data_IF_948987049538
#
_entry.id   IF_948987049538
#
_cell.length_a   1.000
_cell.length_b   1.000
_cell.length_c   1.000
_cell.angle_alpha   90.00
_cell.angle_beta   90.00
_cell.angle_gamma   90.00
#
_symmetry.space_group_name_H-M   'P 1'
#
loop_
_entity.id
_entity.type
_entity.pdbx_description
1 polymer ?
#
# COMPACT_ATOMS: atom_id res chain seq x y z
N UNK A 1 13.01 -10.15 -8.84
CA UNK A 1 11.90 -10.12 -8.13
C UNK A 1 10.93 -8.91 -8.79
N UNK A 2 9.70 -9.38 -9.48
CA UNK A 2 8.75 -8.60 -10.29
C UNK A 2 7.84 -7.89 -9.77
N UNK A 3 7.58 -7.89 -8.23
CA UNK A 3 6.87 -7.21 -7.60
C UNK A 3 7.15 -7.46 -5.46
N UNK A 4 7.78 -6.54 -5.67
CA UNK A 4 7.89 -6.21 -3.93
C UNK A 4 6.40 -5.37 -3.29
N UNK A 5 5.95 -6.39 -1.78
CA UNK A 5 4.95 -5.91 -1.43
C UNK A 5 5.28 -5.32 -0.23
N UNK A 6 5.32 -4.10 0.16
CA UNK A 6 5.60 -3.43 1.52
C UNK A 6 4.40 -3.19 2.04
N UNK A 7 4.35 -3.89 3.38
CA UNK A 7 3.23 -3.50 4.33
C UNK A 7 3.74 -2.80 5.70
N UNK A 8 3.20 -1.86 5.98
CA UNK A 8 3.12 -0.82 7.37
C UNK A 8 2.31 -1.84 8.23
N UNK A 9 2.96 -2.05 9.29
CA UNK A 9 2.47 -2.74 10.14
C UNK A 9 3.50 -2.31 11.48
N UNK A 10 3.07 -3.19 12.71
CA UNK A 10 3.54 -2.62 14.17
C UNK A 10 3.47 -3.85 15.17
N UNK A 11 4.74 -3.66 16.08
CA UNK A 11 5.04 -5.05 16.59
C UNK A 11 3.90 -6.02 16.99
N UNK A 12 3.04 -5.41 18.18
CA UNK A 12 2.11 -6.09 18.04
C UNK A 12 0.90 -6.54 17.13
N UNK A 13 1.11 -6.28 15.57
CA UNK A 13 0.10 -6.88 14.88
C UNK A 13 0.66 -8.12 14.14
N UNK A 14 1.22 -9.18 15.13
CA UNK A 14 1.84 -10.81 14.63
C UNK A 14 0.31 -11.03 14.05
N UNK A 15 -0.67 -11.34 14.30
CA UNK A 15 -2.30 -11.97 13.83
C UNK A 15 -2.41 -11.45 12.64
N UNK A 16 -1.99 -10.03 12.44
CA UNK A 16 -2.13 -9.29 11.28
C UNK A 16 -0.86 -9.59 9.95
N UNK A 17 -0.05 -9.82 10.14
CA UNK A 17 1.41 -10.21 10.01
C UNK A 17 0.73 -11.71 8.88
N UNK A 18 0.46 -12.88 10.15
CA UNK A 18 0.09 -13.91 9.85
C UNK A 18 -0.67 -14.16 8.88
N UNK A 19 -2.20 -13.72 8.98
CA UNK A 19 -2.71 -13.45 8.48
C UNK A 19 -2.44 -13.25 6.94
N UNK A 20 -1.84 -12.34 6.54
CA UNK A 20 -1.26 -12.01 5.53
C UNK A 20 -0.21 -13.21 4.96
N UNK A 21 0.18 -13.69 5.61
CA UNK A 21 1.44 -14.58 5.37
C UNK A 21 0.38 -15.93 4.64
N UNK A 22 -0.78 -16.38 4.85
CA UNK A 22 -1.63 -17.34 4.65
C UNK A 22 -2.61 -16.75 3.50
N UNK A 23 -2.33 -15.61 3.14
CA UNK A 23 -3.74 -15.42 2.13
C UNK A 23 -2.88 -14.56 1.12
N UNK A 24 -3.24 -13.41 0.68
CA UNK A 24 -2.51 -12.44 -0.41
C UNK A 24 -1.11 -12.44 -0.42
N UNK A 25 -0.46 -12.26 0.38
CA UNK A 25 0.52 -12.29 1.09
C UNK A 25 1.71 -13.69 0.63
N UNK A 26 1.19 -15.05 0.55
CA UNK A 26 1.88 -16.05 0.14
C UNK A 26 2.36 -15.69 -1.31
N UNK A 27 4.10 -16.08 -0.97
CA UNK A 27 5.04 -15.95 -2.43
C UNK A 27 5.14 -17.40 -3.10
N UNK A 28 4.67 -18.27 -2.20
CA UNK A 28 4.86 -19.52 -3.25
C UNK A 28 3.58 -19.82 -4.36
N UNK A 29 2.07 -19.54 -2.89
CA UNK A 29 1.08 -18.77 -4.18
C UNK A 29 1.12 -18.36 -4.98
N UNK A 30 1.27 -17.39 -5.13
CA UNK A 30 1.59 -16.22 -6.20
C UNK A 30 2.70 -16.95 -7.23
N UNK A 31 3.70 -17.42 -6.89
CA UNK A 31 4.50 -17.80 -7.74
C UNK A 31 4.06 -18.81 -8.61
N UNK A 32 3.25 -19.96 -7.76
CA UNK A 32 2.21 -21.14 -8.62
C UNK A 32 1.19 -20.63 -9.51
N UNK A 33 0.19 -19.64 -8.69
CA UNK A 33 -0.90 -18.98 -9.83
C UNK A 33 -0.43 -18.94 -11.02
N UNK A 34 0.47 -17.33 -10.70
CA UNK A 34 0.24 -16.15 -10.99
C UNK A 34 2.05 -16.35 -12.08
N UNK A 35 3.19 -17.07 -11.59
CA UNK A 35 3.92 -17.21 -12.36
C UNK A 35 4.94 -15.74 -12.55
N UNK A 36 5.06 -15.45 -11.63
CA UNK A 36 5.78 -13.66 -10.98
C UNK A 36 6.21 -14.46 -9.60
N UNK A 37 7.77 -14.10 -9.18
CA UNK A 37 8.63 -13.93 -7.96
C UNK A 37 7.93 -12.34 -7.38
N UNK A 38 7.15 -12.52 -5.99
CA UNK A 38 7.02 -11.59 -5.11
C UNK A 38 7.85 -11.87 -4.09
N UNK A 39 8.63 -10.79 -3.58
CA UNK A 39 8.81 -10.47 -2.59
C UNK A 39 7.71 -10.02 -1.17
N UNK A 40 7.30 -10.35 -0.19
CA UNK A 40 7.00 -9.47 0.71
C UNK A 40 7.60 -8.94 1.85
N UNK A 41 7.68 -7.78 2.38
CA UNK A 41 8.44 -7.23 3.80
C UNK A 41 7.15 -6.87 4.57
N UNK A 42 7.64 -6.76 6.01
CA UNK A 42 6.82 -5.56 7.23
C UNK A 42 7.52 -4.48 7.13
N UNK A 43 7.07 -3.13 7.34
CA UNK A 43 7.95 -2.08 8.05
C UNK A 43 7.22 -1.58 9.31
N UNK A 44 8.58 -1.74 10.50
CA UNK A 44 8.11 -1.66 11.49
C UNK A 44 8.84 -0.67 11.76
N UNK A 45 8.42 -0.30 13.04
CA UNK A 45 9.62 0.97 13.97
C UNK A 45 10.01 -0.10 15.18
N UNK A 46 10.39 0.55 16.32
CA UNK A 46 10.44 0.24 18.00
C UNK A 46 9.53 -0.48 18.29
N UNK A 47 9.44 -1.57 18.97
CA UNK A 47 8.86 -2.05 19.88
C UNK A 47 8.28 -1.28 21.27
N UNK A 48 7.22 -1.11 22.00
CA UNK A 48 6.60 -0.52 23.42
C UNK A 48 7.53 -1.25 24.32
N UNK A 49 8.23 -2.14 24.07
CA UNK A 49 9.03 -2.68 25.45
C UNK A 49 9.26 -4.16 24.73
N UNK A 50 10.69 -4.28 25.61
CA UNK A 50 11.56 -5.77 25.45
C UNK A 50 10.65 -6.83 25.21
N UNK A 51 9.49 -7.37 25.78
CA UNK A 51 9.11 -8.76 25.38
C UNK A 51 8.47 -8.27 24.49
N UNK A 52 7.80 -7.01 23.50
CA UNK A 52 7.33 -6.95 22.46
C UNK A 52 8.43 -7.65 21.28
N UNK A 53 9.71 -6.54 21.42
CA UNK A 53 10.68 -6.89 21.05
C UNK A 53 11.22 -8.40 20.42
N UNK A 54 11.24 -9.26 21.94
CA UNK A 54 11.89 -10.26 22.10
C UNK A 54 11.11 -11.36 20.71
N UNK A 55 9.48 -11.44 20.78
CA UNK A 55 8.46 -11.75 20.04
C UNK A 55 8.72 -11.27 18.61
N UNK A 56 8.77 -10.34 18.26
CA UNK A 56 9.03 -9.80 17.30
C UNK A 56 10.50 -10.23 16.11
N UNK A 57 11.55 -10.68 17.23
CA UNK A 57 13.25 -10.94 16.97
C UNK A 57 12.28 -12.20 16.41
N UNK A 58 12.09 -13.63 17.51
CA UNK A 58 12.06 -15.02 16.78
C UNK A 58 10.92 -15.17 16.11
N UNK A 59 9.47 -13.79 15.72
CA UNK A 59 9.27 -14.16 14.35
C UNK A 59 9.98 -13.62 13.17
N UNK A 60 10.80 -12.45 13.56
CA UNK A 60 11.71 -12.22 12.33
C UNK A 60 12.82 -13.35 11.55
N UNK A 61 13.26 -14.19 13.01
CA UNK A 61 14.07 -15.40 12.67
C UNK A 61 13.22 -16.73 12.03
N UNK A 62 11.72 -16.83 12.20
CA UNK A 62 11.23 -18.01 11.03
C UNK A 62 11.06 -16.99 10.07
N UNK A 63 11.00 -16.21 9.46
CA UNK A 63 10.00 -15.58 8.73
C UNK A 63 10.79 -14.56 7.70
N UNK A 64 11.97 -14.16 7.81
CA UNK A 64 13.14 -13.32 7.18
C UNK A 64 12.37 -12.11 6.76
N UNK A 65 11.06 -11.60 7.10
CA UNK A 65 10.17 -10.36 6.13
C UNK A 65 9.98 -9.50 7.11
N UNK A 66 10.70 -8.88 8.56
CA UNK A 66 10.91 -7.67 8.85
C UNK A 66 11.77 -6.74 8.57
N UNK A 67 11.36 -5.68 8.14
CA UNK A 67 12.60 -4.48 7.90
C UNK A 67 11.79 -3.20 9.14
N UNK A 68 13.05 -3.30 10.10
CA UNK A 68 12.59 -3.06 11.35
C UNK A 68 13.54 -1.71 11.66
N UNK A 69 12.98 -0.52 12.09
CA UNK A 69 13.72 0.80 12.17
C UNK A 69 13.43 1.14 13.41
N UNK A 70 14.69 1.88 14.39
CA UNK A 70 14.79 2.31 15.61
C UNK A 70 14.14 3.90 15.93
N UNK A 71 12.91 4.00 15.59
CA UNK A 71 11.81 5.19 15.76
C UNK A 71 10.68 4.84 16.24
N UNK A 72 9.92 5.83 17.24
CA UNK A 72 8.84 5.24 17.73
C UNK A 72 7.91 5.03 16.79
N UNK A 73 7.47 4.45 16.69
CA UNK A 73 6.10 3.86 15.74
C UNK A 73 4.81 4.26 16.22
N UNK A 74 4.17 5.62 15.56
CA UNK A 74 3.06 5.91 16.25
C UNK A 74 2.42 6.67 14.66
N UNK A 75 1.04 6.83 14.79
CA UNK A 75 0.36 7.53 13.25
C UNK A 75 1.08 8.73 12.88
N UNK A 76 1.46 9.45 13.91
CA UNK A 76 2.39 10.82 13.45
C UNK A 76 3.91 10.68 12.32
N UNK A 77 4.64 9.20 13.14
CA UNK A 77 5.61 8.67 12.28
C UNK A 77 5.84 8.04 11.40
N UNK A 78 4.35 8.00 10.58
CA UNK A 78 4.39 6.74 9.48
C UNK A 78 4.91 7.89 8.34
N UNK A 79 4.95 9.02 8.36
CA UNK A 79 5.72 9.83 6.95
C UNK A 79 7.38 9.40 7.33
N UNK A 80 7.64 9.14 8.74
CA UNK A 80 9.24 8.42 8.66
C UNK A 80 9.18 7.73 8.27
N UNK A 81 8.55 6.50 8.52
CA UNK A 81 8.80 4.79 8.01
C UNK A 81 8.60 4.95 6.36
N UNK A 82 8.06 6.15 6.02
CA UNK A 82 7.91 6.28 4.47
C UNK A 82 9.24 6.36 3.86
N UNK A 83 10.17 7.51 4.40
CA UNK A 83 10.81 8.40 4.13
C UNK A 83 12.13 6.86 4.32
N UNK A 84 12.07 6.26 5.37
CA UNK A 84 13.10 5.48 5.99
C UNK A 84 12.59 4.24 4.42
N UNK A 85 11.82 3.67 4.34
CA UNK A 85 11.42 2.81 3.54
C UNK A 85 11.85 3.01 1.90
N UNK A 86 11.57 4.07 1.67
CA UNK A 86 11.86 4.83 0.11
C UNK A 86 13.94 4.59 0.01
N UNK A 87 14.43 5.30 1.59
CA UNK A 87 15.52 5.27 1.56
C UNK A 87 15.91 3.53 1.23
N UNK A 88 15.68 2.74 2.24
CA UNK A 88 15.82 1.87 2.22
C UNK A 88 15.67 0.94 0.46
N UNK A 89 14.54 0.90 -0.17
CA UNK A 89 14.08 0.09 -1.21
C UNK A 89 15.32 1.10 -2.20
N UNK A 90 16.16 2.20 -2.41
CA UNK A 90 16.90 2.77 -2.89
C UNK A 90 17.97 2.26 -2.71
N UNK A 91 18.15 1.67 -1.77
CA UNK A 91 19.84 1.23 -1.43
C UNK A 91 19.89 -0.05 -1.45
N UNK A 92 18.96 -1.02 -1.39
CA UNK A 92 18.82 -2.52 -1.35
C UNK A 92 17.88 -3.15 -2.35
N UNK A 93 17.53 -2.39 -2.62
CA UNK A 93 15.78 -3.25 -3.85
C UNK A 93 15.75 -2.26 -5.20
N UNK A 94 16.52 -1.72 -5.61
CA UNK A 94 16.23 -0.47 -6.74
C UNK A 94 16.27 -1.03 -8.11
N UNK A 95 16.47 -2.18 -8.27
CA UNK A 95 16.23 -3.56 -9.76
C UNK A 95 14.48 -4.17 -9.71
N UNK A 96 13.89 -3.99 -8.52
CA UNK A 96 12.59 -4.45 -8.82
C UNK A 96 11.57 -3.07 -9.22
N UNK A 97 10.83 -3.87 -10.38
CA UNK A 97 10.34 -2.86 -11.20
C UNK A 97 9.06 -2.20 -10.74
N UNK A 98 7.92 -3.02 -9.89
CA UNK A 98 7.30 -2.71 -8.93
C UNK A 98 7.04 -2.96 -7.77
N UNK A 99 6.60 -2.09 -6.88
CA UNK A 99 6.14 -2.11 -5.60
C UNK A 99 4.66 -2.29 -5.32
N UNK A 100 4.36 -2.95 -4.90
CA UNK A 100 2.27 -2.84 -3.71
C UNK A 100 3.29 -2.20 -3.01
N UNK A 101 2.23 -1.02 -2.00
CA UNK A 101 2.44 -0.81 -0.46
C UNK A 101 1.48 -0.53 -0.24
N UNK A 102 0.85 -1.23 1.16
CA UNK A 102 -0.66 -0.94 1.49
C UNK A 102 -0.17 -1.07 3.77
N UNK A 103 -1.49 -1.14 4.08
CA UNK A 103 -1.71 -1.28 5.55
C UNK A 103 -1.63 -2.78 5.47
N UNK A 104 -1.73 -3.46 6.92
CA UNK A 104 -2.19 -4.41 7.11
C UNK A 104 -3.32 -4.74 7.71
N UNK A 105 -4.20 -4.50 6.97
CA UNK A 105 -5.57 -4.24 7.46
C UNK A 105 -6.47 -4.47 6.06
N UNK A 106 -6.34 -5.00 5.45
CA UNK A 106 -6.67 -4.94 3.90
C UNK A 106 -6.65 -5.98 3.01
N UNK A 107 -7.46 -6.06 2.44
CA UNK A 107 -7.78 -7.38 1.44
C UNK A 107 -7.02 -7.09 0.17
N UNK A 108 -6.01 -8.03 0.15
CA UNK A 108 -5.44 -7.30 -1.30
C UNK A 108 -5.78 -8.28 -2.43
N UNK A 109 -6.61 -8.12 -3.83
CA UNK A 109 -6.46 -8.80 -4.99
C UNK A 109 -5.18 -9.57 -5.34
N UNK A 110 -4.24 -9.54 -5.08
CA UNK A 110 -3.18 -9.82 -5.78
C UNK A 110 -3.32 -10.14 -7.07
N UNK A 111 -3.97 -11.51 -7.57
CA UNK A 111 -4.00 -11.71 -9.10
C UNK A 111 -4.44 -10.34 -9.74
N UNK A 112 -5.12 -9.77 -9.24
CA UNK A 112 -5.93 -8.28 -10.32
C UNK A 112 -4.56 -7.14 -10.13
N UNK A 113 -4.10 -6.96 -9.26
CA UNK A 113 -2.65 -6.51 -9.02
C UNK A 113 -1.93 -6.83 -10.09
N UNK A 114 -1.43 -8.42 -9.93
CA UNK A 114 -0.33 -9.12 -10.96
C UNK A 114 -0.61 -8.57 -12.98
N UNK A 115 -2.10 -9.04 -12.46
CA UNK A 115 -2.65 -9.07 -14.27
C UNK A 115 -2.19 -7.38 -14.90
N UNK A 116 -2.82 -6.19 -13.95
CA UNK A 116 -2.97 -4.89 -14.37
C UNK A 116 -1.38 -4.79 -14.94
N UNK A 117 -0.38 -5.67 -13.54
CA UNK A 117 1.02 -4.91 -13.83
C UNK A 117 1.95 -5.64 -15.07
N UNK A 118 1.22 -6.42 -15.55
CA UNK A 118 1.70 -7.26 -17.08
C UNK A 118 1.07 -6.41 -18.18
N UNK A 119 -0.36 -6.08 -18.31
CA UNK A 119 -0.57 -5.55 -18.70
C UNK A 119 0.01 -4.18 -19.51
N UNK A 120 0.31 -3.83 -18.24
CA UNK A 120 0.66 -2.01 -18.11
C UNK A 120 1.51 -1.63 -19.28
N UNK A 121 1.26 -0.53 -20.75
CA UNK A 121 2.25 -0.60 -21.72
C UNK A 121 3.61 0.37 -20.98
N UNK A 122 4.03 -0.17 -21.79
CA UNK A 122 5.67 0.63 -21.42
C UNK A 122 6.12 1.72 -21.01
N UNK A 123 5.61 2.63 -22.40
CA UNK A 123 5.15 3.88 -21.38
C UNK A 123 4.72 4.77 -20.17
N UNK A 124 3.92 3.83 -19.88
CA UNK A 124 3.04 3.87 -18.43
C UNK A 124 3.83 3.66 -16.82
N UNK A 125 4.94 2.60 -17.35
CA UNK A 125 5.69 1.49 -16.34
C UNK A 125 6.87 2.91 -15.86
N UNK A 126 7.26 4.01 -16.42
CA UNK A 126 8.49 4.42 -15.23
C UNK A 126 7.42 5.49 -14.35
N UNK A 127 6.49 5.93 -14.45
CA UNK A 127 5.62 7.02 -14.14
C UNK A 127 4.39 6.39 -13.26
N UNK A 128 4.43 4.88 -13.06
CA UNK A 128 3.50 4.58 -12.53
C UNK A 128 3.26 4.52 -10.88
N UNK A 129 2.26 5.26 -10.30
CA UNK A 129 1.87 6.13 -8.96
C UNK A 129 0.45 5.21 -9.04
N UNK A 130 -0.53 4.46 -8.59
CA UNK A 130 -1.76 4.89 -9.18
C UNK A 130 -2.42 3.99 -7.96
N UNK A 131 -3.36 4.35 -7.56
CA UNK A 131 -4.34 4.03 -6.03
C UNK A 131 -6.00 4.70 -6.06
N UNK A 132 -6.42 4.69 -5.15
CA UNK A 132 -7.95 5.76 -4.53
C UNK A 132 -7.46 7.02 -4.92
N UNK A 133 -7.46 8.11 -5.73
CA UNK A 133 -6.85 9.41 -5.51
C UNK A 133 -7.96 10.29 -4.99
N UNK A 134 -7.12 10.98 -3.71
CA UNK A 134 -7.78 11.89 -3.01
C UNK A 134 -7.24 13.20 -3.86
N UNK A 135 -8.39 14.64 -4.77
CA UNK A 135 -7.91 15.53 -4.93
C UNK A 135 -8.76 16.27 -4.40
N UNK A 136 -7.73 17.74 -3.42
CA UNK A 136 -8.11 18.94 -3.28
C UNK A 136 -8.73 18.59 -1.49
N UNK A 137 -7.93 17.28 -0.81
CA UNK A 137 -8.28 17.79 0.48
C UNK A 137 -8.11 18.61 1.38
N UNK A 138 -8.85 19.26 2.55
CA UNK A 138 -8.27 20.47 3.10
C UNK A 138 -7.29 19.81 4.22
N UNK A 139 -6.16 20.77 4.76
CA UNK A 139 -5.60 20.64 5.54
C UNK A 139 -6.77 20.47 6.62
N UNK A 140 -6.42 19.71 7.86
CA UNK A 140 -7.21 19.31 9.08
C UNK A 140 -6.59 20.60 9.74
N UNK A 141 -7.41 21.67 10.35
CA UNK A 141 -7.12 22.39 11.72
C UNK A 141 -7.51 22.49 12.94
N UNK A 142 -8.41 21.36 13.38
CA UNK A 142 -8.78 21.00 14.63
C UNK A 142 -7.41 20.40 15.28
N UNK A 143 -6.56 20.47 16.80
CA UNK A 143 -5.91 19.90 17.41
C UNK A 143 -6.26 18.54 17.63
N UNK A 144 -7.29 18.47 18.07
CA UNK A 144 -8.08 17.20 18.70
C UNK A 144 -7.99 16.01 17.71
N UNK A 145 -8.02 16.10 16.37
CA UNK A 145 -7.95 15.27 15.13
C UNK A 145 -6.63 14.79 15.08
N UNK A 146 -6.83 13.62 14.97
CA UNK A 146 -5.79 12.72 14.69
C UNK A 146 -4.85 12.90 12.97
N UNK A 147 -5.85 13.53 12.16
CA UNK A 147 -5.51 14.50 10.93
C UNK A 147 -4.87 15.95 10.95
N UNK A 148 -4.90 15.98 12.35
CA UNK A 148 -4.64 17.46 12.60
C UNK A 148 -2.87 17.94 11.87
N UNK A 149 -2.77 18.82 11.17
CA UNK A 149 -1.63 19.52 10.80
C UNK A 149 -1.35 20.92 10.70
N UNK A 150 -0.06 21.41 11.66
CA UNK A 150 -0.22 22.84 12.45
C UNK A 150 0.50 23.80 10.66
N UNK A 151 -0.36 25.02 10.82
CA UNK A 151 0.13 25.83 9.99
C UNK A 151 1.25 26.23 10.01
N UNK A 152 2.26 25.92 10.36
CA UNK A 152 4.29 25.98 10.60
C UNK A 152 4.60 25.08 9.66
N UNK A 153 3.93 23.72 9.87
CA UNK A 153 3.98 22.61 9.03
C UNK A 153 4.02 22.55 8.01
N UNK A 154 2.43 23.18 7.18
CA UNK A 154 1.89 22.77 5.67
C UNK A 154 1.09 24.30 5.82
N UNK A 155 1.82 25.17 5.42
CA UNK A 155 0.98 26.34 5.36
C UNK A 155 0.08 26.68 4.37
N UNK A 156 -0.32 25.88 3.44
CA UNK A 156 -1.16 25.32 2.73
C UNK A 156 -2.64 25.41 2.74
N UNK A 157 -3.81 25.76 2.11
CA UNK A 157 -5.10 25.36 2.74
C UNK A 157 -5.52 23.75 2.14
N UNK A 158 -4.80 23.53 1.18
CA UNK A 158 -5.23 21.71 0.40
C UNK A 158 -4.06 21.23 0.14
N UNK A 159 -3.98 20.16 0.52
CA UNK A 159 -2.90 18.68 0.00
C UNK A 159 -3.01 19.29 -2.02
N UNK A 160 -1.73 18.79 -2.15
CA UNK A 160 -2.00 18.24 -3.28
C UNK A 160 -2.43 17.14 -3.25
N UNK A 161 -2.74 16.62 -5.13
CA UNK A 161 -3.86 15.02 -5.17
C UNK A 161 -2.67 13.87 -4.59
N UNK A 162 -2.99 13.12 -3.89
CA UNK A 162 -2.50 11.64 -3.28
C UNK A 162 -3.03 10.56 -3.38
N UNK A 163 -2.75 9.64 -3.11
CA UNK A 163 -3.47 8.29 -3.17
C UNK A 163 -3.57 8.18 -1.60
N UNK A 164 -4.84 7.89 -1.25
CA UNK A 164 -5.71 7.47 0.18
C UNK A 164 -4.62 6.09 0.69
N UNK A 165 -4.40 6.05 1.95
CA UNK A 165 -4.28 4.72 2.66
C UNK A 165 -5.20 3.32 2.61
N UNK A 166 -4.78 2.16 2.94
CA UNK A 166 -5.29 1.14 2.24
C UNK A 166 -4.72 0.43 0.91
N UNK A 167 -3.73 1.18 0.58
CA UNK A 167 -2.67 0.73 -0.67
C UNK A 167 -3.07 1.50 -1.58
N UNK A 168 -1.55 1.00 -2.53
CA UNK A 168 -1.26 1.79 -3.81
C UNK A 168 -0.02 0.64 -4.79
N UNK A 169 -0.24 1.36 -5.60
CA UNK A 169 1.30 0.78 -6.45
C UNK A 169 2.09 2.22 -7.17
N UNK A 170 2.99 1.57 -7.32
CA UNK A 170 4.34 2.58 -7.73
C UNK A 170 5.23 1.49 -8.59
N UNK A 171 5.59 1.76 -9.71
CA UNK A 171 7.19 1.84 -10.02
C UNK A 171 8.16 1.86 -8.96
N UNK A 172 9.12 0.87 -9.45
CA UNK A 172 10.85 0.60 -8.27
C UNK A 172 11.26 2.26 -8.78
N UNK A 173 11.24 2.95 -10.10
CA UNK A 173 11.81 4.37 -10.63
C UNK A 173 11.48 5.07 -10.41
N UNK A 174 9.64 5.30 -9.96
CA UNK A 174 9.34 6.05 -9.36
C UNK A 174 9.31 6.19 -7.53
N UNK A 175 9.22 5.06 -7.25
CA UNK A 175 10.03 5.02 -5.93
C UNK A 175 11.48 5.65 -4.93
N UNK A 176 12.50 5.36 -6.51
CA UNK A 176 14.12 6.14 -6.39
C UNK A 176 14.00 7.66 -6.80
N UNK A 177 12.69 8.15 -7.42
CA UNK A 177 12.98 9.40 -7.79
C UNK A 177 12.00 9.89 -6.41
N UNK A 178 11.06 9.38 -5.55
CA UNK A 178 10.47 10.10 -4.66
C UNK A 178 11.43 10.28 -3.59
N UNK A 179 12.51 8.90 -3.40
CA UNK A 179 13.59 8.93 -2.47
C UNK A 179 14.23 10.21 -2.42
N UNK A 180 14.82 10.65 -3.50
CA UNK A 180 15.81 12.00 -3.93
C UNK A 180 15.07 13.19 -3.55
N UNK A 181 13.68 12.83 -3.81
CA UNK A 181 12.27 14.38 -3.41
C UNK A 181 12.47 14.72 -1.76
N UNK A 182 12.38 13.28 -1.36
CA UNK A 182 12.18 13.48 0.40
C UNK A 182 13.34 13.94 0.86
N UNK A 183 14.70 13.83 0.36
CA UNK A 183 16.10 14.35 1.43
C UNK A 183 15.79 16.01 0.88
N UNK A 184 14.59 16.48 0.20
CA UNK A 184 14.56 18.26 0.11
C UNK A 184 13.02 18.22 0.50
N UNK A 185 12.32 17.58 1.26
CA UNK A 185 11.30 18.19 1.36
C UNK A 185 10.82 18.13 3.20
N UNK A 186 10.31 18.98 3.54
CA UNK A 186 9.82 19.56 4.70
C UNK A 186 8.40 17.68 4.95
N UNK A 187 8.44 16.92 5.92
CA UNK A 187 7.76 15.92 6.58
C UNK A 187 6.43 16.65 6.99
N UNK A 188 5.66 16.16 6.93
CA UNK A 188 4.08 16.32 7.53
C UNK A 188 3.62 14.65 7.97
N UNK A 189 2.77 14.84 9.27
CA UNK A 189 2.37 13.55 10.00
C UNK A 189 1.60 13.12 9.39
N UNK A 190 1.24 13.08 7.75
CA UNK A 190 0.17 12.78 7.30
C UNK A 190 0.87 11.59 6.18
N UNK A 191 1.33 10.97 6.30
CA UNK A 191 2.27 9.61 4.86
C UNK A 191 1.86 9.42 4.01
N UNK A 192 -0.01 10.04 3.69
CA UNK A 192 -0.31 9.56 2.32
C UNK A 192 -0.08 10.77 1.93
N UNK A 193 -0.47 12.21 1.98
CA UNK A 193 -0.48 13.50 1.87
C UNK A 193 0.80 14.04 1.47
N UNK A 194 1.87 13.39 2.17
CA UNK A 194 3.44 13.55 1.79
C UNK A 194 3.97 13.21 0.65
N UNK A 195 3.11 11.63 0.47
CA UNK A 195 3.36 10.71 -1.16
C UNK A 195 3.32 11.79 -2.25
N UNK A 196 2.12 12.90 -1.84
CA UNK A 196 1.64 13.30 -3.02
C UNK A 196 1.89 14.74 -2.97
N UNK A 197 2.74 14.93 -2.05
CA UNK A 197 3.93 16.28 -2.30
C UNK A 197 4.98 16.02 -3.41
N UNK A 198 5.39 14.74 -2.42
CA UNK A 198 6.41 13.81 -3.30
C UNK A 198 6.56 13.87 -4.78
N UNK A 199 5.14 13.30 -4.89
CA UNK A 199 4.63 13.48 -6.59
C UNK A 199 4.71 14.53 -7.46
N UNK A 200 4.31 15.55 -6.58
CA UNK A 200 4.05 16.88 -7.35
C UNK A 200 5.42 17.08 -7.27
N UNK A 201 6.62 17.06 -6.22
CA UNK A 201 7.49 17.67 -6.56
C UNK A 201 8.49 17.33 -7.75
N UNK A 202 8.26 16.12 -7.64
CA UNK A 202 9.35 15.61 -9.18
C UNK A 202 8.48 16.02 -10.25
N UNK A 203 6.95 16.28 -10.63
CA UNK A 203 6.57 16.91 -11.97
C UNK A 203 5.21 15.91 -12.26
N UNK A 204 4.90 15.10 -11.28
CA UNK A 204 4.00 13.47 -11.60
C UNK A 204 3.25 13.89 -11.53
N UNK A 205 2.09 12.69 -11.53
CA UNK A 205 0.45 13.07 -10.95
C UNK A 205 0.27 11.31 -10.71
N UNK A 206 -0.55 11.68 -9.05
CA UNK A 206 -1.59 9.71 -9.15
C UNK A 206 -2.26 10.04 -10.07
N UNK A 207 -2.42 8.43 -10.14
CA UNK A 207 -3.55 7.79 -11.00
C UNK A 207 -4.43 7.31 -10.66
N UNK A 208 -5.85 7.60 -11.10
CA UNK A 208 -7.02 7.09 -9.99
C UNK A 208 -7.32 6.00 -10.69
N UNK A 209 -7.65 4.61 -9.52
CA UNK A 209 -7.82 3.77 -9.96
C UNK A 209 -9.49 3.14 -9.41
N UNK A 210 -10.78 2.98 -9.43
CA UNK A 210 -11.80 2.28 -8.80
C UNK A 210 -11.60 1.46 -7.66
N UNK A 211 -10.85 0.36 -8.61
CA UNK A 211 -10.16 -1.11 -7.84
C UNK A 211 -10.06 -0.63 -6.81
N UNK A 212 -9.66 0.18 -6.00
CA UNK A 212 -8.72 0.46 -4.92
C UNK A 212 -9.71 1.34 -3.88
N UNK A 213 -10.48 0.33 -2.88
CA UNK A 213 -11.37 1.05 -1.73
C UNK A 213 -11.31 1.03 -0.61
N UNK A 214 -10.32 2.44 -0.07
CA UNK A 214 -10.07 2.64 0.80
C UNK A 214 -10.91 3.43 1.69
N UNK A 215 -12.23 3.46 1.46
CA UNK A 215 -13.34 3.87 2.39
C UNK A 215 -14.45 2.22 2.55
N UNK A 216 -14.13 1.21 2.25
CA UNK A 216 -14.65 -0.02 2.34
C UNK A 216 -15.65 -0.31 1.46
N UNK A 217 -16.95 -1.22 1.33
CA UNK A 217 -17.79 -1.82 0.08
C UNK A 217 -18.95 -1.82 1.41
N UNK A 218 -20.04 -1.45 0.39
CA UNK A 218 -21.27 -1.86 1.60
C UNK A 218 -21.75 -3.16 1.40
N UNK A 219 -21.45 -4.19 0.32
CA UNK A 219 -21.68 -5.76 0.53
C UNK A 219 -19.77 -6.32 -0.35
N UNK A 220 -19.57 -7.25 1.03
CA UNK A 220 -18.68 -7.89 0.53
C UNK A 220 -19.08 -9.16 0.33
N UNK A 221 -18.70 -10.02 -1.00
CA UNK A 221 -18.82 -11.25 -1.69
C UNK A 221 -17.99 -11.51 -2.54
N UNK A 222 -17.93 -13.16 -2.44
CA UNK A 222 -16.13 -13.27 -3.33
C UNK A 222 -16.41 -12.46 -4.73
N UNK A 223 -17.95 -12.24 -5.36
CA UNK A 223 -17.58 -11.67 -6.75
C UNK A 223 -17.31 -10.56 -6.94
N UNK A 224 -17.29 -9.53 -5.75
CA UNK A 224 -17.09 -7.93 -5.43
C UNK A 224 -15.73 -8.31 -5.51
N UNK A 225 -15.33 -8.76 -4.33
CA UNK A 225 -13.28 -8.90 -3.90
C UNK A 225 -13.09 -9.07 -5.31
N UNK A 226 -13.40 -10.11 -6.45
CA UNK A 226 -12.81 -10.80 -7.83
C UNK A 226 -12.55 -9.72 -8.36
N UNK A 227 -13.47 -8.24 -8.19
CA UNK A 227 -12.87 -7.22 -9.59
C UNK A 227 -12.70 -5.99 -8.69
N UNK A 228 -11.66 -5.80 -8.11
CA UNK A 228 -11.35 -5.00 -6.60
C UNK A 228 -9.71 -5.29 -7.11
N UNK A 229 -9.02 -4.43 -6.56
CA UNK A 229 -7.49 -4.59 -5.83
C UNK A 229 -7.78 -4.42 -5.03
N UNK A 230 -8.17 -3.82 -3.77
CA UNK A 230 -7.85 -3.31 -2.25
C UNK A 230 -9.23 -3.32 -2.03
N UNK A 231 -9.52 -4.12 -0.53
CA UNK A 231 -10.72 -3.55 0.03
C UNK A 231 -9.92 -3.08 1.59
N UNK A 232 -10.21 -1.68 2.16
CA UNK A 232 -9.89 -1.45 3.54
C UNK A 232 -11.19 -1.37 4.17
N UNK A 233 -11.80 -2.00 5.30
CA UNK A 233 -10.56 -2.46 6.42
C UNK A 233 -11.21 -4.05 6.53
N UNK A 234 -10.19 -4.77 7.14
CA UNK A 234 -10.41 -6.50 7.33
C UNK A 234 -9.91 -7.13 8.51
N UNK A 235 -10.39 -7.61 9.70
CA UNK A 235 -9.42 -8.45 10.58
C UNK A 235 -8.84 -9.44 10.34
N UNK A 236 -7.66 -9.79 10.91
CA UNK A 236 -7.12 -11.40 10.27
C UNK A 236 -8.30 -12.51 9.83
N UNK A 237 -8.99 -12.86 10.68
CA UNK A 237 -10.30 -14.04 10.73
C UNK A 237 -10.96 -13.57 8.98
N UNK A 238 -11.26 -12.15 9.17
CA UNK A 238 -12.06 -12.04 8.15
C UNK A 238 -11.30 -12.03 7.09
N UNK A 239 -9.99 -11.68 6.87
CA UNK A 239 -9.28 -11.86 5.56
C UNK A 239 -8.54 -13.10 5.18
N UNK A 240 -8.71 -13.98 6.45
CA UNK A 240 -8.69 -15.41 5.97
C UNK A 240 -9.87 -16.09 5.15
N UNK A 241 -11.04 -16.03 6.23
CA UNK A 241 -12.19 -16.21 5.54
C UNK A 241 -12.72 -15.82 3.65
N UNK A 242 -12.47 -14.61 3.61
CA UNK A 242 -12.41 -13.72 2.45
C UNK A 242 -11.44 -14.49 1.43
N UNK A 243 -10.67 -14.58 1.90
CA UNK A 243 -9.52 -15.27 0.63
C UNK A 243 -9.72 -16.88 0.35
N UNK A 244 -10.10 -17.35 1.45
CA UNK A 244 -10.18 -18.84 1.42
C UNK A 244 -11.44 -18.51 0.11
N UNK A 245 -12.77 -18.11 0.57
CA UNK A 245 -14.01 -17.84 -0.46
C UNK A 245 -13.34 -17.49 -1.65
N UNK A 246 -12.81 -16.28 -2.11
CA UNK A 246 -12.08 -15.99 -3.05
C UNK A 246 -11.03 -16.86 -4.08
N UNK A 247 -10.44 -17.58 -3.38
CA UNK A 247 -9.49 -19.17 -3.85
C UNK A 247 -10.55 -20.22 -4.47
N UNK A 248 -11.56 -20.09 -3.84
CA UNK A 248 -12.43 -21.20 -4.28
C UNK A 248 -13.74 -20.97 -5.22
N UNK A 249 -13.44 -19.79 -5.72
CA UNK A 249 -14.54 -19.29 -6.44
C UNK A 249 -14.52 -19.31 -7.91
N UNK A 250 -15.81 -19.96 -8.45
CA UNK A 250 -16.14 -20.21 -9.68
C UNK A 250 -16.77 -18.89 -10.07
N UNK A 251 -15.76 -18.49 -11.04
CA UNK A 251 -16.27 -16.67 -11.73
C UNK A 251 -17.41 -16.76 -12.22
N UNK A 252 -17.67 -18.12 -13.33
CA UNK A 252 -19.09 -18.68 -13.87
C UNK A 252 -20.38 -18.26 -13.10
N UNK A 253 -20.40 -18.29 -11.43
CA UNK A 253 -21.37 -17.97 -10.67
C UNK A 253 -21.56 -16.57 -10.59
N UNK A 254 -20.83 -15.52 -10.79
CA UNK A 254 -21.07 -14.18 -10.45
C UNK A 254 -21.47 -13.62 -11.60
N UNK A 255 -22.57 -12.96 -11.48
CA UNK A 255 -23.92 -12.41 -12.22
C UNK A 255 -23.02 -11.53 -12.91
N UNK A 256 -23.66 -11.14 -14.45
CA UNK A 256 -23.30 -10.49 -15.26
C UNK A 256 -23.57 -9.13 -15.16
N UNK A 257 -23.51 -8.86 -13.52
CA UNK A 257 -23.17 -6.94 -13.40
C UNK A 257 -22.50 -6.29 -14.06
N UNK A 258 -22.58 -5.60 -15.47
CA UNK A 258 -21.33 -4.76 -15.56
C UNK A 258 -20.01 -5.05 -15.72
N UNK A 259 -19.51 -5.71 -16.79
CA UNK A 259 -18.05 -5.82 -17.05
C UNK A 259 -17.20 -4.65 -17.13
N UNK A 260 -17.44 -3.53 -16.40
CA UNK A 260 -16.35 -2.48 -16.51
C UNK A 260 -15.23 -2.04 -15.53
N UNK A 261 -15.15 -3.39 -14.95
CA UNK A 261 -14.18 -2.84 -13.90
C UNK A 261 -12.90 -3.41 -13.91
N UNK A 262 -12.61 -4.67 -14.89
CA UNK A 262 -11.10 -5.12 -15.49
C UNK A 262 -10.76 -4.52 -16.26
N UNK A 263 -11.09 -2.95 -16.88
CA UNK A 263 -10.82 -2.02 -17.87
C UNK A 263 -10.87 -0.61 -16.93
N UNK A 264 -10.46 -0.65 -15.90
CA UNK A 264 -10.59 0.41 -15.39
C UNK A 264 -9.57 1.58 -16.00
N UNK A 265 -9.75 2.08 -17.17
CA UNK A 265 -8.58 3.28 -17.65
C UNK A 265 -8.52 4.36 -16.64
N UNK A 266 -7.52 3.93 -15.93
CA UNK A 266 -6.95 4.80 -15.16
C UNK A 266 -6.39 6.30 -15.86
N UNK A 267 -7.32 7.13 -15.05
CA UNK A 267 -7.51 8.87 -15.71
C UNK A 267 -6.04 10.02 -15.22
N UNK A 268 -4.99 9.73 -15.85
CA UNK A 268 -4.71 10.90 -14.78
C UNK A 268 -5.95 11.92 -14.24
N UNK A 269 -5.64 12.45 -13.28
CA UNK A 269 -6.31 13.70 -12.64
C UNK A 269 -5.24 14.92 -12.99
N UNK A 270 -5.26 15.35 -14.02
CA UNK A 270 -4.80 16.58 -14.64
C UNK A 270 -6.09 18.20 -14.00
N UNK A 271 -5.38 19.10 -13.36
CA UNK A 271 -5.47 20.46 -13.09
C UNK A 271 -6.81 20.62 -13.01
#
# INVERSE_FOLDING_TARGET
IFLLVAIKSACNNKNRRNAIRKTWGDERWVKSELGVNMRRVFLLGACPNENSQDKLASENAEHEDIIQWNFQDSFRNLTLKECLYLQWFSKSCREVPYIFKGDDDVFVNIKNIVIFLKELPENRRKNLFVGSVLNGSPRILNPASKYYVSYNLFPEKFYPAYVSGGGFVMSGAMAIRLFQASLQSRIIPIDDAFMGILVKKIGEYPQDDRGYKSWGMRKIDPCRLARIKTLHRMTPDQLIQAWSEYVKLDFTTCGKETADVLVTRTKPVGI
#
